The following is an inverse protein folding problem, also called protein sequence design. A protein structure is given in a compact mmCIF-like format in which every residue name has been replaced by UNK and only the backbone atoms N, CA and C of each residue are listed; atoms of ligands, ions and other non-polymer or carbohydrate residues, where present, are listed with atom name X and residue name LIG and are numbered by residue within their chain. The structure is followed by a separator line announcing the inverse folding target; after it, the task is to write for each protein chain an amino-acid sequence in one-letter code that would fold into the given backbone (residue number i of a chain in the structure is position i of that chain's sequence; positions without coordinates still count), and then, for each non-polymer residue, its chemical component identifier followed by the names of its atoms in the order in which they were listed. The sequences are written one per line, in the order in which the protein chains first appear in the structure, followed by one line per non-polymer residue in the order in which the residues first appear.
data_IF_130386160616
#
_entry.id   IF_130386160616
#
_cell.length_a   1.000
_cell.length_b   1.000
_cell.length_c   1.000
_cell.angle_alpha   90.00
_cell.angle_beta   90.00
_cell.angle_gamma   90.00
#
_symmetry.space_group_name_H-M   'P 1'
#
loop_
_entity.id
_entity.type
_entity.pdbx_description
1 polymer ?
#
# COMPACT_ATOMS: atom_id res chain seq x y z
N UNK A 1 8.21 21.62 5.77
CA UNK A 1 8.09 20.11 6.42
C UNK A 1 8.05 19.97 8.28
N UNK A 2 8.21 19.16 8.63
CA UNK A 2 8.71 18.83 9.83
C UNK A 2 10.36 18.53 10.64
N UNK A 3 10.74 18.84 9.81
CA UNK A 3 12.43 18.60 9.52
C UNK A 3 13.36 19.28 10.50
N UNK A 4 14.47 18.97 10.68
CA UNK A 4 15.55 20.15 11.12
C UNK A 4 16.11 20.99 10.24
N UNK A 5 15.57 20.97 9.03
CA UNK A 5 16.15 22.02 7.62
C UNK A 5 15.78 23.33 7.76
N UNK A 6 16.63 24.38 7.49
CA UNK A 6 15.72 25.59 7.06
C UNK A 6 14.15 25.92 6.85
N UNK A 7 14.44 24.87 5.65
CA UNK A 7 13.01 25.13 4.76
C UNK A 7 12.19 24.20 5.71
N UNK A 8 11.91 23.45 6.75
CA UNK A 8 11.08 22.80 7.38
C UNK A 8 10.29 24.36 8.43
N UNK A 9 9.47 24.69 7.49
CA UNK A 9 8.83 26.21 8.15
C UNK A 9 7.36 25.72 8.87
N UNK A 10 6.85 24.11 8.57
CA UNK A 10 5.65 24.03 8.94
C UNK A 10 4.64 24.18 10.29
N UNK A 11 6.24 23.84 11.08
CA UNK A 11 5.73 23.71 12.95
C UNK A 11 5.58 25.39 13.14
N UNK A 12 6.47 26.30 12.49
CA UNK A 12 6.15 27.96 13.15
C UNK A 12 4.86 28.29 12.42
N UNK A 13 4.79 27.97 11.26
CA UNK A 13 3.58 28.41 10.72
C UNK A 13 2.21 28.39 11.55
N UNK A 14 2.22 26.81 11.60
CA UNK A 14 0.96 26.55 12.57
C UNK A 14 0.95 27.03 13.89
N UNK A 15 2.15 27.17 14.38
CA UNK A 15 2.17 27.80 15.93
C UNK A 15 1.79 29.01 15.94
N UNK A 16 2.02 30.26 14.67
CA UNK A 16 1.53 31.52 14.08
C UNK A 16 0.00 31.49 13.99
N UNK A 17 -0.29 30.63 12.88
CA UNK A 17 -2.05 30.26 13.05
C UNK A 17 -2.70 30.09 14.50
N UNK A 18 -2.27 29.40 15.09
CA UNK A 18 -3.00 28.90 16.44
C UNK A 18 -2.57 29.90 17.23
N UNK A 19 -1.75 30.65 17.08
CA UNK A 19 -1.50 31.89 18.19
C UNK A 19 -0.88 30.90 19.50
N UNK A 20 0.00 30.23 18.86
CA UNK A 20 0.43 28.91 20.39
C UNK A 20 2.11 29.40 20.38
N UNK A 21 2.60 28.92 21.66
CA UNK A 21 4.20 29.43 21.91
C UNK A 21 4.79 28.41 21.33
N UNK A 22 5.82 28.11 20.90
CA UNK A 22 7.01 26.64 21.19
C UNK A 22 7.40 26.53 22.33
N UNK A 23 7.42 25.61 22.67
CA UNK A 23 8.42 25.21 23.98
C UNK A 23 9.12 24.09 23.98
N UNK A 24 9.99 23.57 24.14
CA UNK A 24 10.59 22.53 24.29
C UNK A 24 10.02 21.44 25.31
N UNK A 25 9.72 20.29 24.57
CA UNK A 25 8.90 18.99 24.87
C UNK A 25 10.23 18.11 25.38
N UNK A 26 9.59 18.04 26.94
CA UNK A 26 10.83 16.87 26.90
C UNK A 26 11.13 15.51 26.83
N UNK A 27 9.58 15.04 26.81
CA UNK A 27 8.97 13.76 26.28
C UNK A 27 9.95 12.80 24.79
N UNK A 28 9.12 14.29 24.06
CA UNK A 28 10.10 14.61 22.62
C UNK A 28 11.40 14.31 22.48
N UNK A 29 11.65 15.37 23.11
CA UNK A 29 13.55 15.75 23.92
C UNK A 29 14.00 14.02 23.89
N UNK A 30 13.60 13.51 24.77
CA UNK A 30 14.16 12.15 25.17
C UNK A 30 14.18 11.13 24.62
N UNK A 31 12.83 11.01 23.53
CA UNK A 31 13.21 10.47 22.13
C UNK A 31 14.18 10.53 21.28
N UNK A 32 14.10 11.32 20.64
CA UNK A 32 15.06 12.16 19.80
C UNK A 32 16.53 11.97 20.66
N UNK A 33 16.83 11.90 21.43
CA UNK A 33 18.17 11.50 22.09
C UNK A 33 18.59 10.27 22.09
N UNK A 34 17.09 9.46 22.45
CA UNK A 34 17.21 7.89 22.38
C UNK A 34 17.56 7.29 21.19
N UNK A 35 17.10 7.91 20.11
CA UNK A 35 17.57 7.59 18.47
C UNK A 35 18.41 7.64 18.45
N UNK A 36 19.61 8.90 18.60
CA UNK A 36 20.69 9.07 18.00
C UNK A 36 21.64 8.29 18.37
N UNK A 37 21.36 8.11 20.24
CA UNK A 37 22.04 7.63 20.98
C UNK A 37 22.43 5.81 20.67
N UNK A 38 21.31 5.30 20.22
CA UNK A 38 21.04 3.58 19.59
C UNK A 38 21.50 3.64 18.56
N UNK A 39 22.05 4.54 17.65
CA UNK A 39 22.32 4.84 16.09
C UNK A 39 24.19 5.20 16.41
N UNK A 40 24.69 4.97 17.26
CA UNK A 40 25.93 5.80 17.77
C UNK A 40 26.22 7.31 16.92
N UNK A 41 25.16 8.12 17.06
CA UNK A 41 25.24 9.26 16.28
C UNK A 41 25.35 10.47 17.29
N UNK A 42 25.70 11.58 17.33
CA UNK A 42 25.85 13.14 17.78
C UNK A 42 24.53 13.33 17.23
N UNK A 43 23.99 14.56 18.19
CA UNK A 43 22.74 15.47 18.37
C UNK A 43 23.44 16.94 18.35
N UNK A 44 23.02 17.38 16.88
CA UNK A 44 23.42 18.74 16.17
C UNK A 44 21.55 19.64 17.31
N UNK A 45 22.30 21.07 17.18
CA UNK A 45 21.55 21.96 17.72
C UNK A 45 20.35 22.05 16.82
N UNK A 46 19.95 21.77 15.89
CA UNK A 46 19.04 21.32 15.14
C UNK A 46 18.21 20.41 15.23
N UNK A 47 18.46 19.51 15.63
CA UNK A 47 17.73 17.81 16.44
C UNK A 47 17.00 18.43 17.50
N UNK A 48 17.55 19.40 18.69
CA UNK A 48 17.22 19.54 19.72
C UNK A 48 16.27 20.72 19.29
N UNK A 49 16.14 21.63 18.72
CA UNK A 49 15.07 22.46 18.20
C UNK A 49 13.63 21.41 17.37
N UNK A 50 14.09 20.25 17.12
CA UNK A 50 12.61 19.27 16.80
C UNK A 50 11.71 19.30 18.15
N UNK A 51 12.11 19.35 18.97
CA UNK A 51 11.25 19.12 20.42
C UNK A 51 11.02 20.46 20.98
N UNK A 52 10.61 21.45 20.13
CA UNK A 52 10.01 22.62 20.40
C UNK A 52 9.21 22.24 19.60
N UNK A 53 7.98 22.53 20.12
CA UNK A 53 6.91 22.03 19.80
C UNK A 53 5.61 22.90 20.53
N UNK A 54 4.79 23.68 19.59
CA UNK A 54 3.35 24.23 20.04
C UNK A 54 2.60 23.57 21.30
N UNK A 55 2.63 24.71 21.96
CA UNK A 55 2.25 24.18 23.48
C UNK A 55 0.59 23.86 23.42
N UNK A 56 -0.23 24.53 22.21
CA UNK A 56 -1.66 23.97 22.56
C UNK A 56 -1.77 22.95 21.67
N UNK A 57 -0.94 21.96 20.91
CA UNK A 57 -1.35 20.59 20.13
C UNK A 57 -1.08 19.81 21.29
N UNK A 58 -1.84 18.26 20.62
CA UNK A 58 -1.20 17.43 21.14
C UNK A 58 -0.37 16.75 19.91
N UNK A 59 0.62 16.36 21.04
CA UNK A 59 1.34 15.50 20.18
C UNK A 59 1.50 14.42 20.10
N UNK A 60 1.93 13.87 18.38
CA UNK A 60 1.78 12.60 18.10
C UNK A 60 2.95 12.14 17.60
N UNK A 61 3.04 11.24 18.29
CA UNK A 61 4.70 10.33 18.98
C UNK A 61 5.10 9.75 17.41
N UNK A 62 6.65 9.99 17.23
CA UNK A 62 6.82 9.25 16.22
C UNK A 62 7.79 8.07 16.66
N UNK A 63 7.47 6.79 16.41
CA UNK A 63 8.44 5.78 16.80
C UNK A 63 8.90 5.48 15.92
N UNK A 64 9.11 5.51 14.57
CA UNK A 64 10.07 5.34 13.46
C UNK A 64 11.14 6.62 12.71
N UNK A 65 10.83 7.78 13.58
CA UNK A 65 11.86 8.51 13.80
C UNK A 65 11.86 9.61 14.23
N UNK A 66 12.53 11.33 14.20
CA UNK A 66 12.35 12.50 14.99
C UNK A 66 11.46 13.45 14.98
N UNK A 67 10.89 13.45 14.00
CA UNK A 67 10.00 14.42 13.83
C UNK A 67 8.36 13.73 14.48
N UNK A 68 7.80 14.54 15.94
CA UNK A 68 6.60 14.13 15.64
C UNK A 68 5.50 15.08 14.81
N UNK A 69 4.06 14.36 14.89
CA UNK A 69 3.28 14.61 14.29
C UNK A 69 2.39 15.57 15.38
N UNK A 70 1.88 16.75 14.83
CA UNK A 70 1.18 17.91 15.55
C UNK A 70 -0.51 17.76 15.36
N UNK A 71 -1.64 17.44 16.23
CA UNK A 71 -3.19 17.63 16.10
C UNK A 71 -3.31 18.93 17.05
N UNK A 72 -4.02 19.22 16.15
CA UNK A 72 -4.80 20.86 16.68
C UNK A 72 -6.02 20.44 16.55
N UNK A 73 -7.27 21.08 17.26
CA UNK A 73 -8.58 21.59 17.29
C UNK A 73 -8.96 22.89 17.37
N UNK A 74 -9.70 23.55 16.63
CA UNK A 74 -10.16 25.35 16.02
C UNK A 74 -11.45 24.61 15.81
N UNK A 75 -13.07 25.42 16.53
CA UNK A 75 -13.78 25.68 15.67
C UNK A 75 -14.36 24.24 15.17
N UNK A 76 -14.23 23.59 15.83
CA UNK A 76 -14.75 22.12 15.75
C UNK A 76 -14.24 21.16 14.56
N UNK A 77 -13.15 21.95 13.75
CA UNK A 77 -12.10 20.95 12.67
C UNK A 77 -10.79 20.41 13.32
N UNK A 78 -10.72 19.28 13.05
CA UNK A 78 -9.04 18.57 13.47
C UNK A 78 -8.03 19.64 12.07
N UNK A 79 -6.43 19.67 12.78
CA UNK A 79 -5.87 19.93 11.57
C UNK A 79 -4.31 19.21 12.11
N UNK A 80 -4.04 17.80 11.51
CA UNK A 80 -2.86 17.15 11.41
C UNK A 80 -1.78 17.29 11.05
N UNK A 81 -0.71 17.44 11.36
CA UNK A 81 0.45 17.97 10.58
C UNK A 81 1.10 16.72 11.13
N UNK A 82 1.77 16.04 9.87
CA UNK A 82 2.68 14.70 9.88
C UNK A 82 4.07 15.18 9.15
N UNK A 83 5.24 13.89 9.12
CA UNK A 83 6.49 14.41 8.73
C UNK A 83 6.10 13.04 7.03
N UNK A 84 7.17 14.35 6.72
CA UNK A 84 7.17 13.75 4.86
C UNK A 84 7.07 12.21 4.45
N UNK A 85 8.02 11.71 5.76
CA UNK A 85 8.48 10.45 5.40
C UNK A 85 7.52 9.00 5.68
N UNK A 86 7.01 8.86 4.30
CA UNK A 86 5.64 7.68 4.50
C UNK A 86 5.69 6.83 5.74
N UNK A 87 6.25 5.85 6.14
CA UNK A 87 6.78 4.84 6.68
C UNK A 87 6.40 5.75 8.69
N UNK A 88 6.87 6.77 8.36
CA UNK A 88 6.59 7.72 9.62
C UNK A 88 4.89 8.21 9.81
N UNK A 89 4.80 8.99 8.84
CA UNK A 89 3.24 9.26 8.56
C UNK A 89 2.52 7.74 8.70
N UNK A 90 2.69 6.76 8.06
CA UNK A 90 2.13 5.73 8.56
C UNK A 90 1.27 5.61 9.45
N UNK A 91 2.84 5.29 10.58
CA UNK A 91 2.85 4.59 11.64
C UNK A 91 2.13 5.25 12.80
N UNK A 92 2.26 7.17 12.21
CA UNK A 92 1.77 8.38 13.63
C UNK A 92 -0.01 7.92 12.97
N UNK A 93 -0.42 7.75 11.91
CA UNK A 93 -1.68 7.59 11.53
C UNK A 93 -2.41 6.41 11.72
N UNK A 94 -1.71 5.32 11.42
CA UNK A 94 -2.19 4.13 11.90
C UNK A 94 -2.61 4.28 13.68
N UNK A 95 -1.68 4.43 14.52
CA UNK A 95 -1.69 4.23 15.67
C UNK A 95 -1.79 5.24 16.29
N UNK A 96 -1.98 6.96 15.92
CA UNK A 96 -2.29 7.58 16.93
C UNK A 96 -3.75 8.61 16.39
N UNK A 97 -3.20 9.13 15.10
CA UNK A 97 -4.46 9.96 14.54
C UNK A 97 -5.71 9.02 14.41
N UNK A 98 -5.65 7.90 13.34
CA UNK A 98 -7.29 7.11 13.07
C UNK A 98 -7.96 6.82 14.71
N UNK A 99 -7.49 6.65 15.53
CA UNK A 99 -8.17 6.03 16.51
C UNK A 99 -8.69 7.23 17.31
N UNK A 100 -8.21 8.20 17.52
CA UNK A 100 -8.38 9.76 17.94
C UNK A 100 -9.34 10.04 17.43
N UNK A 101 -9.35 9.88 15.89
CA UNK A 101 -10.60 10.50 14.65
C UNK A 101 -11.25 9.73 15.11
N UNK A 102 -11.30 8.45 15.38
CA UNK A 102 -12.63 7.43 15.07
C UNK A 102 -13.51 7.89 16.47
N UNK A 103 -12.65 8.14 17.89
CA UNK A 103 -13.39 8.33 18.91
C UNK A 103 -14.25 10.09 19.46
N UNK A 104 -13.22 10.66 18.58
CA UNK A 104 -14.10 11.95 18.50
C UNK A 104 -15.15 12.52 17.57
N UNK A 105 -15.39 11.67 16.15
CA UNK A 105 -16.34 12.06 15.56
C UNK A 105 -17.08 10.77 15.47
N UNK A 106 -17.34 9.20 16.44
CA UNK A 106 -17.80 8.03 16.31
C UNK A 106 -18.33 7.58 15.13
N UNK A 107 -16.57 7.50 14.77
CA UNK A 107 -17.07 7.17 13.28
C UNK A 107 -17.67 5.66 13.23
N UNK A 108 -18.86 5.55 11.73
CA UNK A 108 -19.21 4.26 11.94
C UNK A 108 -18.02 3.64 11.09
N UNK A 109 -17.49 2.03 11.09
CA UNK A 109 -17.00 1.53 9.88
C UNK A 109 -17.71 1.85 8.73
N UNK A 110 -17.13 1.85 7.80
CA UNK A 110 -17.55 1.49 6.65
C UNK A 110 -17.12 -0.25 6.09
N UNK A 111 -17.92 -1.36 5.20
CA UNK A 111 -17.33 -2.31 5.00
C UNK A 111 -17.63 -2.52 4.15
N UNK A 112 -16.27 -2.69 3.46
CA UNK A 112 -16.03 -2.90 1.56
C UNK A 112 -14.77 -4.32 1.26
N UNK A 113 -15.37 -5.17 0.40
CA UNK A 113 -14.32 -5.99 0.41
C UNK A 113 -14.54 -5.65 -1.27
N UNK A 114 -13.34 -6.28 -2.18
CA UNK A 114 -12.47 -5.67 -3.55
C UNK A 114 -12.31 -7.13 -4.07
N UNK A 115 -12.99 -7.51 -5.32
CA UNK A 115 -12.45 -8.29 -6.17
C UNK A 115 -11.55 -8.12 -7.50
N UNK A 116 -10.63 -8.96 -7.25
CA UNK A 116 -9.60 -8.34 -8.76
C UNK A 116 -9.45 -9.59 -9.95
N UNK A 117 -9.65 -8.51 -11.17
CA UNK A 117 -9.51 -8.97 -12.51
C UNK A 117 -8.86 -8.90 -13.23
N UNK A 118 -8.31 -9.57 -14.44
CA UNK A 118 -7.15 -9.65 -15.27
C UNK A 118 -7.67 -10.14 -16.51
N UNK A 119 -6.80 -9.41 -17.65
CA UNK A 119 -6.91 -9.56 -18.91
C UNK A 119 -8.25 -8.88 -19.65
N UNK A 120 -9.09 -7.98 -19.07
CA UNK A 120 -10.04 -7.62 -19.61
C UNK A 120 -10.17 -6.00 -19.06
N UNK A 121 -10.71 -5.25 -19.96
CA UNK A 121 -10.34 -3.87 -20.31
C UNK A 121 -12.19 -3.40 -19.38
N UNK A 122 -11.86 -2.63 -18.21
CA UNK A 122 -12.96 -1.77 -17.55
C UNK A 122 -14.30 -1.80 -18.39
N UNK A 123 -14.16 -1.69 -19.67
CA UNK A 123 -15.53 -1.33 -20.27
C UNK A 123 -16.38 -2.55 -21.18
N UNK A 124 -15.35 -3.42 -21.12
CA UNK A 124 -15.86 -4.40 -21.57
C UNK A 124 -16.49 -5.17 -20.19
N UNK A 125 -15.92 -5.41 -19.09
CA UNK A 125 -15.69 -5.87 -18.15
C UNK A 125 -17.58 -5.23 -17.17
N UNK A 126 -17.61 -4.15 -17.64
CA UNK A 126 -18.81 -3.18 -17.04
C UNK A 126 -20.40 -3.53 -17.87
N UNK A 127 -20.13 -3.80 -19.27
CA UNK A 127 -20.67 -4.20 -20.29
C UNK A 127 -21.58 -5.97 -19.72
N UNK A 128 -20.04 -6.84 -19.48
CA UNK A 128 -20.33 -8.19 -19.12
C UNK A 128 -21.29 -8.52 -17.54
N UNK A 129 -21.04 -7.66 -16.96
CA UNK A 129 -21.72 -7.99 -15.37
C UNK A 129 -22.99 -6.68 -15.31
N UNK A 130 -23.29 -6.20 -15.76
CA UNK A 130 -24.33 -5.02 -16.00
C UNK A 130 -25.26 -5.17 -14.81
N UNK A 131 -25.90 -6.45 -15.48
CA UNK A 131 -27.06 -7.17 -14.45
C UNK A 131 -26.68 -7.30 -12.94
N UNK A 132 -25.45 -7.50 -12.26
CA UNK A 132 -24.77 -7.88 -11.14
C UNK A 132 -24.80 -6.56 -10.88
N UNK A 133 -24.35 -5.65 -11.57
CA UNK A 133 -23.80 -4.05 -10.69
C UNK A 133 -25.42 -3.87 -10.57
N UNK A 134 -26.12 -3.62 -11.43
CA UNK A 134 -28.11 -3.48 -10.82
C UNK A 134 -28.27 -3.76 -9.36
N UNK A 135 -27.58 -5.21 -9.69
CA UNK A 135 -28.38 -5.71 -8.19
C UNK A 135 -27.34 -4.82 -7.07
N UNK A 136 -25.95 -4.38 -6.92
CA UNK A 136 -25.30 -3.75 -5.56
C UNK A 136 -26.35 -2.40 -5.87
N UNK A 137 -26.54 -1.54 -6.88
CA UNK A 137 -27.17 -0.95 -6.58
C UNK A 137 -28.81 -1.31 -5.80
N UNK A 138 -29.74 -1.50 -6.57
CA UNK A 138 -31.09 -2.42 -5.65
C UNK A 138 -30.48 -2.75 -4.29
N UNK A 139 -29.62 -3.12 -3.58
CA UNK A 139 -29.03 -3.54 -2.46
C UNK A 139 -29.10 -2.59 -1.58
N UNK A 140 -28.78 -1.39 -2.30
CA UNK A 140 -28.44 0.49 -1.32
C UNK A 140 -26.48 0.02 -1.19
N UNK A 141 -25.95 -0.84 -1.85
CA UNK A 141 -24.51 -1.18 -1.95
C UNK A 141 -24.06 0.17 -2.75
N UNK A 142 -22.97 0.36 -2.67
CA UNK A 142 -21.68 1.01 -4.01
C UNK A 142 -20.96 0.19 -4.36
N UNK A 143 -20.77 0.64 -5.93
CA UNK A 143 -19.99 -0.12 -6.82
C UNK A 143 -18.57 0.61 -7.01
N UNK A 144 -17.18 0.68 -6.95
CA UNK A 144 -16.46 1.36 -8.08
C UNK A 144 -15.47 0.34 -8.36
N UNK A 145 -15.12 0.60 -9.90
CA UNK A 145 -14.05 0.37 -10.61
C UNK A 145 -12.83 0.95 -10.67
N UNK A 146 -11.72 0.18 -10.12
CA UNK A 146 -10.62 0.80 -9.51
C UNK A 146 -8.86 0.29 -10.20
N UNK A 147 -9.72 1.25 -11.77
CA UNK A 147 -8.27 0.47 -13.02
C UNK A 147 -6.81 0.19 -12.22
N UNK A 148 -5.96 -0.16 -12.99
CA UNK A 148 -4.53 0.31 -12.71
C UNK A 148 -4.14 -0.82 -14.07
N UNK A 149 -2.67 -0.99 -14.67
CA UNK A 149 -2.15 -1.27 -15.68
C UNK A 149 -2.78 -3.36 -15.83
N UNK A 150 -2.94 -3.75 -16.46
CA UNK A 150 -3.75 -5.02 -16.55
C UNK A 150 -4.51 -5.72 -15.69
N UNK A 151 -5.00 -5.02 -14.60
CA UNK A 151 -5.95 -5.21 -13.77
C UNK A 151 -7.01 -4.16 -13.56
N UNK A 152 -8.40 -4.46 -13.59
CA UNK A 152 -9.74 -3.67 -12.87
C UNK A 152 -9.77 -4.49 -11.18
N UNK A 153 -10.20 -3.49 -10.53
CA UNK A 153 -10.63 -3.55 -9.25
C UNK A 153 -12.08 -3.79 -8.98
N UNK A 154 -12.65 -4.24 -8.81
CA UNK A 154 -14.07 -4.05 -8.46
C UNK A 154 -14.32 -3.96 -7.14
N UNK A 155 -14.87 -2.82 -6.41
CA UNK A 155 -14.91 -2.88 -4.91
C UNK A 155 -16.74 -2.31 -4.99
N UNK A 156 -16.84 -3.19 -3.74
CA UNK A 156 -18.26 -2.82 -3.23
C UNK A 156 -18.26 -2.52 -1.97
N UNK A 157 -18.66 -1.45 -1.59
CA UNK A 157 -18.87 -0.56 -0.39
C UNK A 157 -20.60 -0.62 0.63
N UNK A 158 -20.31 -0.74 1.90
CA UNK A 158 -21.49 -0.74 2.47
C UNK A 158 -21.23 0.29 3.65
N UNK A 159 -22.44 1.38 3.47
CA UNK A 159 -22.66 2.21 4.84
C UNK A 159 -23.09 1.48 5.56
N UNK A 160 -23.75 0.59 6.00
CA UNK A 160 -24.18 -0.25 7.00
C UNK A 160 -23.04 -0.76 7.74
N UNK A 161 -21.68 -0.92 7.21
CA UNK A 161 -20.68 -1.46 7.62
C UNK A 161 -20.94 -3.31 7.66
N UNK A 162 -20.65 -4.00 8.53
CA UNK A 162 -20.11 -5.48 8.44
C UNK A 162 -22.06 -5.83 8.59
N UNK A 163 -22.78 -5.09 8.79
CA UNK A 163 -24.05 -5.62 8.64
C UNK A 163 -24.54 -6.31 7.57
N UNK A 164 -23.94 -5.91 6.32
CA UNK A 164 -24.08 -6.59 4.80
C UNK A 164 -22.67 -7.54 4.14
N UNK A 165 -21.72 -7.88 5.21
CA UNK A 165 -20.62 -8.41 4.86
C UNK A 165 -21.06 -9.37 3.90
N UNK A 166 -21.86 -10.25 5.05
CA UNK A 166 -23.38 -11.88 4.11
C UNK A 166 -22.84 -11.71 2.54
N UNK A 167 -24.20 -10.43 2.63
CA UNK A 167 -24.71 -10.18 1.12
C UNK A 167 -23.62 -9.98 0.15
N UNK A 168 -22.72 -8.98 0.56
CA UNK A 168 -21.32 -8.71 -0.78
C UNK A 168 -20.72 -10.06 -1.02
N UNK A 169 -20.46 -11.23 0.18
CA UNK A 169 -20.05 -12.25 -0.01
C UNK A 169 -20.74 -12.92 -1.14
N UNK A 170 -22.07 -13.10 -0.92
CA UNK A 170 -23.13 -13.27 -2.27
C UNK A 170 -23.01 -13.20 -3.30
N UNK A 171 -22.79 -12.06 -3.39
CA UNK A 171 -22.46 -10.97 -4.70
C UNK A 171 -20.92 -11.15 -5.00
N UNK A 172 -20.34 -11.29 -4.51
CA UNK A 172 -18.75 -11.79 -5.24
C UNK A 172 -18.59 -13.03 -5.54
N UNK A 173 -19.51 -14.46 -4.80
CA UNK A 173 -19.62 -15.55 -5.19
C UNK A 173 -20.57 -15.40 -6.66
N UNK A 174 -21.58 -14.90 -7.25
CA UNK A 174 -21.88 -14.60 -8.61
C UNK A 174 -20.97 -14.03 -9.39
N UNK A 175 -20.45 -12.82 -8.91
CA UNK A 175 -19.22 -12.48 -10.11
C UNK A 175 -18.27 -13.41 -10.42
N UNK A 176 -17.59 -14.65 -9.80
CA UNK A 176 -16.64 -15.60 -9.80
C UNK A 176 -17.47 -16.27 -10.68
N UNK A 177 -18.59 -16.65 -11.16
CA UNK A 177 -19.03 -17.37 -11.83
C UNK A 177 -19.50 -16.83 -13.30
N UNK A 178 -19.90 -15.35 -13.14
CA UNK A 178 -19.97 -14.45 -14.48
C UNK A 178 -18.32 -14.52 -15.26
N UNK A 179 -17.59 -14.12 -14.28
CA UNK A 179 -15.94 -14.07 -14.95
C UNK A 179 -14.98 -14.74 -14.83
N UNK A 180 -15.35 -16.51 -14.78
CA UNK A 180 -14.68 -17.21 -14.28
C UNK A 180 -13.09 -17.29 -14.56
N UNK A 181 -12.42 -16.82 -16.01
CA UNK A 181 -11.71 -16.23 -16.43
C UNK A 181 -10.69 -15.32 -16.35
N UNK A 182 -11.08 -14.54 -15.81
CA UNK A 182 -11.46 -12.88 -15.54
C UNK A 182 -10.41 -12.97 -13.94
N UNK A 183 -11.60 -13.11 -13.51
CA UNK A 183 -11.33 -13.30 -11.75
C UNK A 183 -10.34 -14.15 -11.25
N UNK A 184 -9.42 -13.06 -10.45
CA UNK A 184 -8.28 -13.98 -9.93
C UNK A 184 -8.59 -14.12 -8.18
N UNK A 185 -8.88 -13.04 -7.81
CA UNK A 185 -8.81 -12.95 -6.05
C UNK A 185 -9.55 -12.05 -5.57
N UNK A 186 -9.14 -11.46 -3.93
CA UNK A 186 -9.60 -10.61 -3.47
C UNK A 186 -8.56 -9.53 -2.36
N UNK A 187 -9.15 -8.31 -2.12
CA UNK A 187 -8.70 -7.65 -1.37
C UNK A 187 -7.34 -7.32 -1.70
N UNK A 188 -6.06 -8.28 -0.69
CA UNK A 188 -4.76 -7.85 -0.90
C UNK A 188 -4.20 -9.12 -1.49
N UNK A 189 -4.73 -10.28 -2.50
CA UNK A 189 -4.01 -10.77 -2.76
C UNK A 189 -3.39 -10.43 -4.19
N UNK A 190 -2.45 -11.16 -4.28
CA UNK A 190 -1.19 -11.08 -5.36
C UNK A 190 -1.51 -11.92 -6.25
N UNK A 191 -1.12 -11.86 -7.87
CA UNK A 191 -1.12 -13.23 -8.88
C UNK A 191 0.37 -14.03 -8.67
N UNK A 192 1.34 -13.54 -7.77
CA UNK A 192 2.41 -14.59 -7.24
C UNK A 192 2.01 -15.31 -6.57
N UNK A 193 0.69 -14.46 -5.22
CA UNK A 193 0.39 -15.80 -4.21
C UNK A 193 -0.38 -16.68 -4.86
N UNK A 194 -1.34 -16.20 -5.48
CA UNK A 194 -2.24 -17.31 -6.27
C UNK A 194 -2.03 -18.37 -7.12
N UNK A 195 -0.56 -18.20 -7.66
CA UNK A 195 -0.08 -18.53 -8.54
C UNK A 195 1.08 -19.61 -7.75
N UNK A 196 1.55 -19.22 -7.12
CA UNK A 196 2.29 -19.90 -5.87
C UNK A 196 1.31 -21.08 -5.19
N UNK A 197 0.29 -20.99 -4.77
CA UNK A 197 -0.64 -21.41 -3.91
C UNK A 197 -1.09 -22.81 -4.94
N UNK A 198 -1.86 -22.26 -6.14
CA UNK A 198 -2.04 -23.49 -7.04
C UNK A 198 -0.85 -24.54 -7.56
N UNK A 199 0.17 -23.75 -7.83
CA UNK A 199 1.47 -24.97 -7.92
C UNK A 199 1.51 -25.69 -6.54
N UNK A 200 1.71 -25.30 -5.39
CA UNK A 200 1.77 -26.13 -4.48
C UNK A 200 0.64 -27.41 -4.06
N UNK A 201 -0.70 -26.80 -4.44
CA UNK A 201 -1.53 -28.02 -4.47
C UNK A 201 -1.80 -28.51 -5.86
N UNK A 202 -1.31 -28.74 -6.56
CA UNK A 202 -1.21 -29.33 -8.08
C UNK A 202 0.25 -30.05 -7.59
N UNK A 203 1.23 -29.93 -6.49
CA UNK A 203 2.64 -30.75 -6.79
C UNK A 203 3.40 -30.28 -8.12
N UNK A 204 2.98 -29.02 -8.49
CA UNK A 204 3.89 -28.72 -9.63
C UNK A 204 4.86 -27.21 -9.33
N UNK A 205 6.22 -27.25 -9.90
CA UNK A 205 7.30 -26.67 -9.77
C UNK A 205 7.35 -25.67 -11.33
N UNK A 206 7.97 -24.10 -10.93
CA UNK A 206 8.14 -23.38 -12.01
C UNK A 206 9.63 -23.05 -12.09
N UNK A 207 10.37 -22.97 -13.23
CA UNK A 207 11.00 -22.03 -13.69
C UNK A 207 11.33 -21.25 -14.73
N UNK A 208 12.43 -20.28 -14.44
CA UNK A 208 12.03 -18.83 -15.81
C UNK A 208 12.87 -18.43 -16.41
N UNK A 209 13.31 -18.03 -17.58
CA UNK A 209 13.92 -17.93 -18.39
C UNK A 209 13.65 -16.35 -18.90
N UNK A 210 14.63 -15.48 -18.39
CA UNK A 210 14.24 -13.85 -18.57
C UNK A 210 14.60 -13.63 -19.78
N UNK A 211 14.49 -12.28 -20.30
CA UNK A 211 15.63 -10.88 -20.96
C UNK A 211 15.56 -9.69 -20.78
N UNK A 212 14.48 -9.25 -21.76
CA UNK A 212 13.76 -7.76 -21.40
C UNK A 212 13.15 -7.37 -19.91
N UNK A 213 12.50 -8.29 -18.83
CA UNK A 213 12.35 -8.41 -17.83
C UNK A 213 12.94 -8.27 -16.63
N UNK A 214 14.23 -8.19 -17.33
CA UNK A 214 15.72 -8.60 -16.41
C UNK A 214 15.31 -9.04 -15.20
N UNK A 215 14.61 -10.18 -14.72
CA UNK A 215 14.60 -10.68 -13.35
C UNK A 215 13.51 -9.93 -12.87
N UNK A 216 12.74 -9.62 -13.16
CA UNK A 216 11.37 -8.67 -12.78
C UNK A 216 10.15 -10.23 -12.46
N UNK A 217 10.11 -11.19 -12.83
CA UNK A 217 9.23 -11.77 -13.02
C UNK A 217 9.56 -12.89 -11.61
N UNK A 218 10.86 -13.34 -11.59
CA UNK A 218 11.84 -14.08 -10.65
C UNK A 218 11.76 -13.58 -9.67
N UNK A 219 11.86 -12.06 -9.83
CA UNK A 219 12.17 -11.22 -8.25
C UNK A 219 10.11 -10.96 -7.74
N UNK A 220 9.31 -11.10 -8.38
CA UNK A 220 8.17 -11.22 -8.29
C UNK A 220 7.73 -12.67 -7.32
N UNK A 221 8.20 -13.79 -8.30
CA UNK A 221 7.93 -14.81 -7.53
C UNK A 221 8.61 -15.22 -6.10
N UNK A 222 9.98 -15.31 -6.41
CA UNK A 222 10.86 -15.16 -5.49
C UNK A 222 10.44 -14.50 -3.62
N UNK A 223 9.72 -13.07 -3.82
CA UNK A 223 8.84 -12.52 -3.27
C UNK A 223 8.46 -12.94 -1.97
N UNK A 224 7.47 -14.09 -2.60
CA UNK A 224 6.38 -14.56 -1.87
C UNK A 224 6.90 -15.75 -0.65
N UNK A 225 6.75 -15.82 0.85
CA UNK A 225 6.75 -16.41 1.49
C UNK A 225 7.06 -17.92 1.40
N UNK A 226 7.77 -18.96 1.23
CA UNK A 226 7.55 -20.50 0.87
C UNK A 226 8.04 -20.52 -0.46
N UNK A 227 8.38 -19.60 -1.21
CA UNK A 227 8.36 -19.70 -2.95
C UNK A 227 9.29 -21.19 -3.15
N UNK A 228 10.67 -21.79 -1.94
CA UNK A 228 10.96 -22.57 -2.28
C UNK A 228 10.20 -23.99 -2.44
N UNK A 229 9.18 -24.08 -1.93
CA UNK A 229 8.25 -25.45 -2.44
C UNK A 229 7.99 -25.81 -3.79
N UNK A 230 8.02 -24.35 -4.91
CA UNK A 230 7.35 -24.59 -6.05
C UNK A 230 8.69 -23.95 -7.05
N UNK A 231 9.21 -23.16 -6.69
CA UNK A 231 10.05 -22.05 -7.39
C UNK A 231 11.25 -22.81 -7.59
N UNK A 232 11.95 -22.82 -8.59
CA UNK A 232 13.23 -23.76 -9.11
C UNK A 232 14.08 -22.20 -9.04
N UNK A 233 14.02 -21.76 -9.58
CA UNK A 233 15.05 -20.61 -10.17
C UNK A 233 14.59 -19.72 -11.39
N UNK A 234 15.28 -18.67 -11.51
CA UNK A 234 15.45 -18.62 -13.13
C UNK A 234 17.05 -18.45 -14.12
N UNK A 235 16.89 -18.46 -15.57
CA UNK A 235 18.40 -17.83 -16.27
C UNK A 235 17.71 -16.33 -16.49
N UNK A 236 19.03 -15.76 -16.37
CA UNK A 236 18.89 -14.56 -16.99
C UNK A 236 19.56 -14.10 -18.93
N UNK A 237 18.65 -14.33 -19.68
CA UNK A 237 19.41 -14.85 -20.76
C UNK A 237 19.77 -13.30 -21.81
N UNK A 238 19.75 -12.03 -21.00
CA UNK A 238 19.49 -10.51 -21.58
C UNK A 238 20.51 -10.31 -22.73
N UNK A 239 22.05 -10.72 -22.71
CA UNK A 239 22.26 -10.64 -24.02
C UNK A 239 22.36 -11.98 -24.70
N UNK A 240 22.88 -11.94 -26.01
CA UNK A 240 22.52 -12.80 -27.47
C UNK A 240 23.66 -14.15 -26.61
N UNK A 241 24.73 -13.94 -26.75
CA UNK A 241 25.90 -14.33 -26.29
C UNK A 241 25.15 -15.71 -24.95
N UNK A 242 24.67 -14.95 -23.99
CA UNK A 242 24.07 -16.11 -22.96
C UNK A 242 22.85 -16.54 -23.64
N UNK A 243 22.55 -15.90 -24.07
CA UNK A 243 21.04 -17.00 -24.97
C UNK A 243 21.21 -18.42 -25.96
N UNK A 244 22.50 -17.88 -26.53
CA UNK A 244 22.94 -19.38 -27.15
C UNK A 244 23.83 -20.32 -25.96
N UNK A 245 24.41 -19.86 -25.22
CA UNK A 245 25.13 -20.60 -24.42
C UNK A 245 24.53 -21.17 -23.42
N UNK A 246 23.86 -20.30 -22.92
CA UNK A 246 22.49 -21.34 -21.49
C UNK A 246 21.50 -21.50 -21.84
N UNK A 247 20.64 -21.04 -22.37
CA UNK A 247 19.48 -21.04 -23.07
C UNK A 247 19.88 -21.94 -24.13
N UNK A 248 20.66 -22.33 -24.94
CA UNK A 248 20.77 -23.04 -26.06
C UNK A 248 19.99 -22.61 -27.32
N UNK A 249 19.00 -21.21 -27.04
CA UNK A 249 18.92 -20.37 -28.23
C UNK A 249 19.85 -20.58 -29.77
N UNK A 250 19.10 -21.06 -30.64
CA UNK A 250 19.95 -21.66 -31.84
C UNK A 250 20.49 -19.88 -32.60
N UNK A 251 21.87 -20.32 -33.21
CA UNK A 251 22.35 -18.78 -33.33
C UNK A 251 22.07 -18.12 -34.61
N UNK A 252 21.31 -19.05 -35.87
CA UNK A 252 20.56 -18.73 -36.88
C UNK A 252 19.21 -17.66 -36.26
N UNK A 253 18.40 -19.01 -35.15
CA UNK A 253 16.97 -17.90 -35.03
C UNK A 253 17.11 -16.50 -34.70
N UNK A 254 18.72 -16.40 -33.41
CA UNK A 254 18.72 -14.83 -33.51
C UNK A 254 18.65 -13.64 -34.51
N UNK A 255 19.65 -14.33 -35.38
CA UNK A 255 20.12 -13.62 -36.85
C UNK A 255 18.70 -13.33 -37.42
N UNK A 256 17.70 -14.01 -37.35
CA UNK A 256 16.90 -13.67 -38.48
C UNK A 256 15.56 -12.38 -37.53
N UNK A 257 15.73 -12.37 -36.39
CA UNK A 257 15.19 -11.99 -35.39
C UNK A 257 15.27 -10.72 -35.07
N UNK A 258 16.68 -10.07 -35.73
CA UNK A 258 17.61 -8.91 -35.83
C UNK A 258 17.60 -7.60 -36.68
N UNK A 259 16.83 -8.30 -37.84
CA UNK A 259 16.73 -7.87 -39.28
C UNK A 259 15.38 -7.22 -39.70
#
# INVERSE_FOLDING_TARGET
GLGPTKDDITKYTLAEYFGSKLKQDKHTLDKIESFFSQRNRPMLDSNYKQAELPVDCTILENDYGTAAGMWFEKNNKIFISLPGVPYEMRGIMTEQAIPKLKKRFKLKSMYYKTALTQGIGESFLAEKIQEWEDQIYKNGLSLAYLPSSGIVKLRISSAKGSDDAAMIDTLFAELENLIPNHFFGYDRDTLPQIIGQQLIDKNLTIGTVESCTAGMLASQISSIPGASAYYEGALLTYSYKIKTSLANVPADLIQKEVQ
#
